data_IF_072468921847
#
_entry.id   IF_072468921847
#
_cell.length_a   1.000
_cell.length_b   1.000
_cell.length_c   1.000
_cell.angle_alpha   90.00
_cell.angle_beta   90.00
_cell.angle_gamma   90.00
#
_symmetry.space_group_name_H-M   'P 1'
#
loop_
_entity.id
_entity.type
_entity.pdbx_description
1 polymer ?
#
# COMPACT_ATOMS: atom_id res chain seq x y z
N UNK A 1 -12.23 -20.53 15.50
CA UNK A 1 -12.90 -18.93 14.86
C UNK A 1 -12.08 -18.92 13.28
N UNK A 2 -13.06 -19.30 12.56
CA UNK A 2 -12.91 -19.23 11.15
C UNK A 2 -12.39 -18.05 10.65
N UNK A 3 -10.52 -17.65 10.31
CA UNK A 3 -10.17 -17.04 10.33
C UNK A 3 -10.71 -16.30 8.58
N UNK A 4 -11.35 -15.23 8.95
CA UNK A 4 -11.65 -14.40 7.60
C UNK A 4 -10.54 -14.37 6.40
N UNK A 5 -10.36 -15.22 5.14
CA UNK A 5 -8.87 -15.05 4.34
C UNK A 5 -8.71 -13.79 3.94
N UNK A 6 -7.61 -13.28 3.72
CA UNK A 6 -7.23 -12.13 3.69
C UNK A 6 -7.74 -11.43 2.20
N UNK A 7 -7.33 -12.05 1.18
CA UNK A 7 -8.45 -12.32 0.17
C UNK A 7 -9.93 -11.45 0.42
N UNK A 8 -10.92 -12.28 0.72
CA UNK A 8 -11.83 -11.83 1.21
C UNK A 8 -12.24 -10.61 1.69
N UNK A 9 -11.45 -9.99 2.46
CA UNK A 9 -11.43 -8.67 3.15
C UNK A 9 -10.95 -7.77 2.14
N UNK A 10 -10.23 -8.27 1.07
CA UNK A 10 -9.88 -7.08 0.15
C UNK A 10 -11.44 -7.15 -0.67
N UNK A 11 -11.43 -8.12 -1.08
CA UNK A 11 -13.25 -7.97 -1.58
C UNK A 11 -14.16 -7.43 -1.31
N UNK A 12 -14.47 -7.24 -0.06
CA UNK A 12 -14.79 -6.43 0.74
C UNK A 12 -14.68 -4.68 0.97
N UNK A 13 -12.99 -4.43 0.80
CA UNK A 13 -12.70 -3.42 1.21
C UNK A 13 -13.05 -2.44 -0.25
N UNK A 14 -12.42 -3.16 -1.06
CA UNK A 14 -12.51 -2.24 -2.76
C UNK A 14 -14.10 -1.36 -2.43
N UNK A 15 -15.48 -2.05 -2.42
CA UNK A 15 -16.32 -1.29 -2.92
C UNK A 15 -16.25 -0.11 -1.76
N UNK A 16 -15.88 -0.18 -0.47
CA UNK A 16 -16.05 0.60 0.37
C UNK A 16 -14.88 1.92 0.24
N UNK A 17 -13.98 1.42 -0.58
CA UNK A 17 -13.26 2.74 -0.64
C UNK A 17 -13.58 3.33 -1.49
N UNK A 18 -14.10 2.64 -2.86
CA UNK A 18 -14.95 3.55 -4.02
C UNK A 18 -15.54 4.31 -3.78
N UNK A 19 -16.56 3.83 -2.93
CA UNK A 19 -18.45 4.40 -2.23
C UNK A 19 -18.18 5.08 -1.58
N UNK A 20 -17.77 4.86 -0.22
CA UNK A 20 -17.99 5.80 1.17
C UNK A 20 -17.24 7.16 1.00
N UNK A 21 -17.99 7.86 2.02
CA UNK A 21 -17.02 9.16 1.87
C UNK A 21 -15.98 9.10 3.50
N UNK A 22 -15.81 10.17 3.59
CA UNK A 22 -14.57 10.51 4.93
C UNK A 22 -15.49 10.21 5.96
N UNK A 23 -15.46 9.67 7.19
CA UNK A 23 -14.03 9.29 7.22
C UNK A 23 -13.48 7.57 6.69
N UNK A 24 -15.39 6.82 6.07
CA UNK A 24 -14.84 5.53 6.45
C UNK A 24 -14.12 4.91 5.38
N UNK A 25 -13.92 6.11 4.33
CA UNK A 25 -12.87 5.25 3.13
C UNK A 25 -11.62 5.71 3.73
N UNK A 26 -11.59 6.49 4.36
CA UNK A 26 -10.11 6.55 5.02
C UNK A 26 -9.96 5.35 6.16
N UNK A 27 -10.43 4.94 6.93
CA UNK A 27 -10.49 3.54 7.27
C UNK A 27 -10.23 2.17 6.69
N UNK A 28 -11.26 2.27 5.90
CA UNK A 28 -10.63 1.36 4.53
C UNK A 28 -9.64 1.20 4.23
N UNK A 29 -9.46 2.45 3.85
CA UNK A 29 -7.61 1.84 2.78
C UNK A 29 -6.92 1.66 4.19
N UNK A 30 -6.74 2.11 5.11
CA UNK A 30 -5.51 1.67 5.78
C UNK A 30 -5.66 0.33 6.48
N UNK A 31 -6.98 -0.02 6.50
CA UNK A 31 -7.36 -1.53 6.71
C UNK A 31 -6.98 -2.39 5.40
N UNK A 32 -6.75 -1.89 4.30
CA UNK A 32 -6.77 -2.78 3.70
C UNK A 32 -5.15 -2.85 3.23
N UNK A 33 -4.90 -1.58 3.57
CA UNK A 33 -3.08 -1.23 3.89
C UNK A 33 -2.26 -2.77 4.53
N UNK A 34 -3.35 -2.76 5.88
CA UNK A 34 -2.91 -4.06 7.00
C UNK A 34 -2.76 -5.36 6.17
N UNK A 35 -3.79 -5.68 5.31
CA UNK A 35 -4.37 -7.18 4.52
C UNK A 35 -2.96 -7.21 4.02
N UNK A 36 -2.97 -5.94 3.01
CA UNK A 36 -1.54 -6.12 2.02
C UNK A 36 -0.41 -6.34 2.43
N UNK A 37 0.13 -6.11 3.99
CA UNK A 37 0.65 -6.76 4.54
C UNK A 37 1.56 -7.92 4.90
N UNK A 38 0.50 -8.96 4.55
CA UNK A 38 -0.11 -10.18 5.28
C UNK A 38 -0.49 -10.83 3.48
N UNK A 39 -0.78 -10.77 2.89
CA UNK A 39 -1.40 -10.97 1.47
C UNK A 39 0.07 -12.25 0.51
N UNK A 40 -0.31 -13.13 0.04
CA UNK A 40 0.87 -13.40 -0.60
C UNK A 40 0.97 -12.94 -1.75
N UNK A 41 2.49 -12.79 -2.66
CA UNK A 41 2.37 -12.07 -3.48
C UNK A 41 1.21 -12.67 -5.42
N UNK A 42 1.23 -13.69 -5.21
CA UNK A 42 0.42 -14.30 -6.02
C UNK A 42 -0.75 -13.84 -5.91
N UNK A 43 -1.74 -13.89 -4.78
CA UNK A 43 -2.90 -13.39 -4.18
C UNK A 43 -3.25 -12.35 -4.63
N UNK A 44 -1.73 -11.64 -4.23
CA UNK A 44 -1.99 -10.03 -4.05
C UNK A 44 -2.27 -9.60 -5.73
N UNK A 45 -1.72 -10.42 -6.83
CA UNK A 45 -1.70 -9.68 -8.34
C UNK A 45 -3.32 -10.03 -8.89
N UNK A 46 -3.83 -11.24 -8.32
CA UNK A 46 -4.88 -11.33 -8.86
C UNK A 46 -6.24 -10.22 -8.56
N UNK A 47 -5.62 -9.26 -7.80
CA UNK A 47 -6.73 -8.65 -6.80
C UNK A 47 -6.42 -7.11 -7.17
N UNK A 48 -5.44 -7.17 -8.05
CA UNK A 48 -4.69 -5.26 -8.48
C UNK A 48 -5.28 -4.72 -9.19
N UNK A 49 -6.23 -5.44 -10.21
CA UNK A 49 -7.38 -5.06 -10.63
C UNK A 49 -8.87 -4.44 -9.96
N UNK A 50 -9.12 -4.84 -8.83
CA UNK A 50 -10.19 -4.47 -7.68
C UNK A 50 -9.60 -3.07 -7.04
N UNK A 51 -8.07 -3.63 -6.56
CA UNK A 51 -7.35 -2.44 -5.64
C UNK A 51 -7.07 -1.30 -6.30
N UNK A 52 -6.69 -1.05 -7.81
CA UNK A 52 -5.93 -0.23 -8.05
C UNK A 52 -6.59 1.06 -8.54
N UNK A 53 -7.86 0.51 -8.31
CA UNK A 53 -9.16 2.28 -9.15
C UNK A 53 -9.36 2.76 -8.08
N UNK A 54 -9.66 1.73 -6.66
CA UNK A 54 -10.04 2.70 -5.41
C UNK A 54 -8.74 3.44 -4.63
N UNK A 55 -7.75 3.07 -4.72
CA UNK A 55 -6.76 3.80 -4.52
C UNK A 55 -6.02 5.25 -5.47
N UNK A 56 -6.46 4.87 -6.80
CA UNK A 56 -6.24 6.15 -7.68
C UNK A 56 -6.97 7.33 -7.50
N UNK A 57 -8.77 6.86 -6.88
CA UNK A 57 -8.96 7.47 -7.01
C UNK A 57 -8.87 8.47 -5.12
N UNK A 58 -8.42 7.36 -4.63
CA UNK A 58 -8.23 8.04 -2.74
C UNK A 58 -6.76 8.81 -3.10
N UNK A 59 -6.14 8.54 -4.04
CA UNK A 59 -5.03 9.67 -4.35
C UNK A 59 -5.07 11.04 -4.81
N UNK A 60 -6.75 10.86 -5.49
CA UNK A 60 -7.09 12.34 -5.98
C UNK A 60 -8.11 12.99 -5.07
N UNK A 61 -8.39 12.19 -4.07
CA UNK A 61 -9.18 12.64 -3.03
C UNK A 61 -9.36 13.97 -2.57
N UNK A 62 -10.12 14.65 -2.16
CA UNK A 62 -9.79 16.10 -1.67
C UNK A 62 -9.15 16.44 -0.19
N UNK A 63 -9.76 15.32 0.27
CA UNK A 63 -9.54 15.39 2.17
C UNK A 63 -7.30 14.46 1.77
N UNK A 64 -7.03 15.44 2.48
CA UNK A 64 -5.22 15.29 2.52
C UNK A 64 -4.83 13.79 3.05
N UNK A 65 -6.21 13.83 3.91
CA UNK A 65 -5.49 12.16 5.13
C UNK A 65 -5.87 11.21 3.60
N UNK A 66 -6.93 11.08 3.15
CA UNK A 66 -7.24 10.28 2.16
C UNK A 66 -6.06 9.52 1.27
N UNK A 67 -5.36 10.83 0.61
CA UNK A 67 -4.58 11.08 -0.59
C UNK A 67 -3.27 10.11 0.36
N UNK A 68 -2.31 10.41 1.34
CA UNK A 68 -1.73 9.65 2.47
C UNK A 68 -2.30 8.29 2.45
N UNK A 69 -3.11 8.38 2.39
CA UNK A 69 -2.94 6.96 3.02
C UNK A 69 -3.39 5.84 1.86
N UNK A 70 -3.84 6.56 0.86
CA UNK A 70 -4.00 5.69 -0.99
C UNK A 70 -2.56 5.44 -1.02
N UNK A 71 -1.73 6.70 -0.87
CA UNK A 71 0.02 6.38 -1.04
C UNK A 71 0.69 5.54 -0.35
N UNK A 72 0.41 5.44 0.94
CA UNK A 72 0.69 4.49 1.76
C UNK A 72 0.58 3.18 1.38
N UNK A 73 -0.78 2.83 1.26
CA UNK A 73 -1.52 1.70 0.35
C UNK A 73 -0.42 0.78 -0.51
N UNK A 74 -0.34 2.47 -1.39
CA UNK A 74 0.40 1.79 -3.34
C UNK A 74 1.99 1.30 -2.61
N UNK A 75 2.18 2.24 -1.73
CA UNK A 75 3.50 1.58 -1.15
C UNK A 75 3.94 0.12 -0.73
N UNK A 76 2.84 0.02 0.14
CA UNK A 76 2.88 -1.37 0.75
C UNK A 76 2.25 -2.20 -0.35
N UNK A 77 1.65 -2.32 -1.34
CA UNK A 77 1.64 -2.57 -2.70
C UNK A 77 2.99 -3.36 -3.29
N UNK A 78 3.48 -2.20 -3.77
CA UNK A 78 5.21 -2.35 -4.04
C UNK A 78 6.09 -2.91 -3.00
N UNK A 79 5.96 -2.90 -2.33
CA UNK A 79 6.58 -3.34 -0.83
C UNK A 79 6.51 -5.15 -1.23
N UNK A 80 5.48 -5.74 -1.74
CA UNK A 80 5.28 -7.12 -2.16
C UNK A 80 5.15 -7.47 -3.45
N UNK A 81 5.07 -6.69 -4.47
CA UNK A 81 5.36 -7.13 -5.93
C UNK A 81 6.44 -6.66 -6.45
N UNK A 82 6.83 -5.52 -6.44
CA UNK A 82 7.82 -4.87 -6.62
C UNK A 82 7.59 -4.12 -8.09
N UNK A 83 8.41 -3.97 -8.93
CA UNK A 83 7.89 -3.29 -10.38
C UNK A 83 7.08 -3.60 -11.19
N UNK A 84 6.61 -4.88 -11.05
CA UNK A 84 5.44 -4.87 -11.18
C UNK A 84 3.95 -4.63 -10.92
N UNK A 85 4.24 -3.77 -9.98
CA UNK A 85 3.26 -2.65 -9.61
C UNK A 85 3.18 -1.30 -11.17
N UNK A 86 4.01 -1.16 -11.42
CA UNK A 86 4.42 -0.11 -12.52
C UNK A 86 2.82 -0.13 -13.74
N UNK A 87 3.27 -1.21 -14.61
CA UNK A 87 2.38 -1.12 -15.37
C UNK A 87 0.83 -0.93 -15.28
N UNK A 88 0.19 -0.74 -13.99
CA UNK A 88 -1.20 -0.78 -12.98
C UNK A 88 -1.18 0.77 -12.73
N UNK A 89 0.00 1.47 -12.97
CA UNK A 89 0.36 3.18 -12.31
C UNK A 89 0.17 3.82 -13.66
N UNK A 90 -0.12 3.30 -14.84
CA UNK A 90 -0.09 4.38 -16.15
C UNK A 90 -1.10 5.52 -16.38
N UNK A 91 -2.21 5.50 -15.21
CA UNK A 91 -3.09 6.88 -15.62
C UNK A 91 -2.39 7.41 -14.44
N UNK A 92 -1.25 7.59 -13.83
CA UNK A 92 -1.00 8.69 -12.79
C UNK A 92 0.00 9.64 -13.89
N UNK A 93 -0.29 10.90 -13.55
CA UNK A 93 0.47 11.97 -14.07
C UNK A 93 1.83 11.43 -13.52
N UNK A 94 2.86 12.13 -14.11
CA UNK A 94 4.15 12.00 -14.34
C UNK A 94 4.81 12.96 -12.60
N UNK A 95 4.04 13.76 -12.00
CA UNK A 95 4.14 14.37 -10.78
C UNK A 95 4.00 13.01 -9.79
N UNK A 96 2.79 13.17 -9.76
CA UNK A 96 2.37 11.67 -9.03
C UNK A 96 2.78 10.37 -8.70
N UNK A 97 3.58 10.43 -10.00
CA UNK A 97 4.49 8.97 -10.19
C UNK A 97 5.43 9.07 -9.62
N UNK A 98 6.42 10.39 -9.90
CA UNK A 98 7.75 10.97 -9.28
C UNK A 98 7.46 10.88 -7.44
N UNK A 99 6.37 11.84 -6.92
CA UNK A 99 5.75 11.51 -5.92
C UNK A 99 6.16 9.89 -4.95
N UNK A 100 5.19 9.23 -5.83
CA UNK A 100 5.21 8.07 -5.33
C UNK A 100 6.33 7.17 -5.11
N UNK A 101 7.46 7.14 -6.64
CA UNK A 101 8.52 6.34 -6.57
C UNK A 101 9.74 7.41 -5.13
N UNK A 102 9.55 8.73 -5.27
CA UNK A 102 9.82 8.84 -3.62
C UNK A 102 9.58 8.31 -2.40
N UNK A 103 8.66 8.19 -2.39
CA UNK A 103 7.68 7.76 -0.95
C UNK A 103 8.56 6.13 -0.85
N UNK A 104 8.36 5.42 -2.26
CA UNK A 104 9.18 3.92 -2.18
C UNK A 104 10.37 3.56 -2.18
N UNK A 105 11.04 4.72 -2.69
CA UNK A 105 12.80 4.92 -2.25
C UNK A 105 12.84 5.18 -0.67
N UNK A 106 11.95 6.23 -0.06
CA UNK A 106 12.34 6.20 1.37
C UNK A 106 11.93 4.93 2.32
N UNK A 107 10.70 4.21 2.04
CA UNK A 107 10.31 2.90 2.82
C UNK A 107 11.37 1.68 3.02
N UNK A 108 12.30 1.72 1.34
CA UNK A 108 13.10 0.74 1.30
C UNK A 108 14.21 1.18 2.15
N UNK A 109 15.01 2.82 2.19
CA UNK A 109 15.74 2.93 3.07
C UNK A 109 15.67 3.19 4.09
N UNK A 110 14.32 3.09 4.87
CA UNK A 110 13.91 2.60 6.02
C UNK A 110 14.51 1.47 6.81
N UNK A 111 13.46 0.95 5.73
CA UNK A 111 13.98 -0.86 6.06
C UNK A 111 14.98 -1.27 5.82
N UNK A 112 16.41 -0.80 5.34
CA UNK A 112 17.75 -1.42 5.09
C UNK A 112 18.79 -1.11 6.17
N UNK A 113 18.45 -0.30 6.99
CA UNK A 113 18.79 0.64 8.44
C UNK A 113 18.65 0.08 9.96
N UNK A 114 17.41 -1.19 9.86
CA UNK A 114 17.19 -1.57 10.85
C UNK A 114 18.23 -3.22 11.11
N UNK A 115 18.87 -4.15 10.09
CA UNK A 115 19.71 -4.56 9.91
C UNK A 115 21.26 -4.65 9.96
N UNK A 116 22.09 -3.09 10.80
CA UNK A 116 23.41 -3.12 11.56
C UNK A 116 23.27 -2.37 12.61
N UNK A 117 22.92 -3.54 13.20
CA UNK A 117 23.32 -3.25 14.67
C UNK A 117 23.57 -4.70 15.70
N UNK A 118 25.03 -5.14 14.88
CA UNK A 118 25.45 -6.33 16.01
C UNK A 118 27.11 -6.04 16.30
N UNK A 119 27.29 -6.04 17.43
CA UNK A 119 28.65 -6.25 18.02
C UNK A 119 29.67 -5.66 17.65
N UNK A 120 30.00 -4.39 18.53
CA UNK A 120 31.49 -4.87 19.16
C UNK A 120 31.81 -4.56 20.66
N UNK A 121 31.68 -5.89 21.39
CA UNK A 121 32.00 -6.02 22.53
C UNK A 121 33.46 -6.20 22.63
N UNK A 122 34.07 -5.96 23.86
CA UNK A 122 35.31 -6.46 24.50
C UNK A 122 36.03 -5.00 24.92
N UNK A 123 36.38 -4.21 25.70
CA UNK A 123 37.57 -3.72 26.51
C UNK A 123 38.13 -4.89 26.97
N UNK A 124 39.26 -4.63 26.66
CA UNK A 124 40.77 -5.57 27.53
C UNK A 124 41.37 -4.15 28.29
#
# INVERSE_FOLDING_TARGET
ASSIHPEQCIKVLCPIIQTADYPINLAAIKMQTKVIERISKESLHQLLQDIIPGLLQGYDNTESSVRKASVFCLVAIYSVIGEELKPHLAQLTGSKMKLLNLYIKRAQTTNSNSSSSSDVSTHS
#
